data_IF_326687459838
#
_entry.id   IF_326687459838
#
_cell.length_a   1.000
_cell.length_b   1.000
_cell.length_c   1.000
_cell.angle_alpha   90.00
_cell.angle_beta   90.00
_cell.angle_gamma   90.00
#
_symmetry.space_group_name_H-M   'P 1'
#
loop_
_entity.id
_entity.type
_entity.pdbx_description
1 polymer ?
#
# COMPACT_ATOMS: atom_id res chain seq x y z
N UNK A 1 -26.06 -23.04 -29.26
CA UNK A 1 -24.76 -22.73 -28.51
C UNK A 1 -24.70 -21.20 -27.68
N UNK A 2 -25.34 -21.10 -26.64
CA UNK A 2 -25.77 -19.60 -25.99
C UNK A 2 -24.18 -19.90 -24.84
N UNK A 3 -23.00 -19.33 -24.68
CA UNK A 3 -22.42 -19.40 -23.73
C UNK A 3 -22.25 -17.92 -23.30
N UNK A 4 -23.11 -18.48 -21.80
CA UNK A 4 -23.42 -17.40 -21.16
C UNK A 4 -22.25 -16.33 -20.67
N UNK A 5 -22.02 -14.86 -20.88
CA UNK A 5 -21.07 -13.97 -19.94
C UNK A 5 -21.48 -13.77 -18.78
N UNK A 6 -21.01 -14.22 -18.37
CA UNK A 6 -21.05 -14.15 -16.63
C UNK A 6 -20.69 -12.50 -16.81
N UNK A 7 -21.72 -12.10 -16.21
CA UNK A 7 -21.66 -10.47 -16.21
C UNK A 7 -20.79 -10.19 -14.85
N UNK A 8 -19.98 -9.00 -14.80
CA UNK A 8 -19.28 -8.17 -13.77
C UNK A 8 -20.26 -7.48 -13.30
N UNK A 9 -21.18 -7.91 -13.03
CA UNK A 9 -22.65 -6.69 -12.44
C UNK A 9 -22.56 -7.24 -10.96
N UNK A 10 -22.32 -8.63 -10.83
CA UNK A 10 -22.75 -9.21 -9.42
C UNK A 10 -22.14 -8.52 -8.17
N UNK A 11 -20.80 -8.75 -8.47
CA UNK A 11 -19.65 -8.11 -7.85
C UNK A 11 -19.48 -6.60 -7.26
N UNK A 12 -20.26 -5.38 -8.05
CA UNK A 12 -20.66 -4.36 -7.50
C UNK A 12 -21.97 -4.30 -6.20
N UNK A 13 -22.41 -5.12 -6.57
CA UNK A 13 -23.70 -5.04 -5.52
C UNK A 13 -23.17 -5.09 -4.03
N UNK A 14 -21.86 -5.91 -3.98
CA UNK A 14 -22.01 -6.41 -2.51
C UNK A 14 -21.47 -4.98 -2.10
N UNK A 15 -20.42 -4.26 -2.56
CA UNK A 15 -19.93 -3.07 -2.26
C UNK A 15 -20.96 -1.85 -1.71
N UNK A 16 -21.98 -1.78 -2.96
CA UNK A 16 -22.94 -1.05 -2.65
C UNK A 16 -24.10 -1.05 -1.28
N UNK A 17 -23.77 -2.17 -1.25
CA UNK A 17 -24.41 -2.61 -0.04
C UNK A 17 -23.61 -2.46 1.42
N UNK A 18 -22.73 -2.27 1.32
CA UNK A 18 -21.67 -2.73 2.47
C UNK A 18 -21.96 -0.90 3.21
N UNK A 19 -21.71 -1.33 4.84
CA UNK A 19 -22.03 -0.13 5.56
C UNK A 19 -21.54 -0.52 6.92
N UNK A 20 -20.63 0.37 7.62
CA UNK A 20 -19.37 -0.20 8.13
C UNK A 20 -20.20 0.24 9.65
N UNK A 21 -20.47 -0.63 11.02
CA UNK A 21 -21.06 -0.27 11.87
C UNK A 21 -20.84 0.57 12.54
N UNK A 22 -21.71 1.46 13.18
CA UNK A 22 -21.33 2.67 13.87
C UNK A 22 -20.87 2.82 15.40
N UNK A 23 -19.53 3.01 15.21
CA UNK A 23 -18.63 3.13 16.17
C UNK A 23 -19.44 4.51 17.31
N UNK A 24 -19.59 3.53 18.56
CA UNK A 24 -19.56 4.48 20.12
C UNK A 24 -18.48 4.91 20.81
N UNK A 25 -18.21 5.95 20.55
CA UNK A 25 -17.45 6.60 21.62
C UNK A 25 -16.40 6.17 22.56
N UNK A 26 -15.17 5.78 21.65
CA UNK A 26 -14.16 5.41 22.81
C UNK A 26 -12.89 6.77 22.53
N UNK A 27 -12.67 6.93 24.17
CA UNK A 27 -11.75 8.08 24.25
C UNK A 27 -10.08 7.68 23.73
N UNK A 28 -9.67 8.14 22.62
CA UNK A 28 -8.50 8.51 22.11
C UNK A 28 -7.63 8.94 23.33
N UNK A 29 -6.70 7.90 23.55
CA UNK A 29 -5.19 8.33 24.13
C UNK A 29 -3.98 8.67 23.14
N UNK A 30 -3.86 9.22 23.30
CA UNK A 30 -2.54 9.92 22.41
C UNK A 30 -1.49 8.83 22.75
N UNK A 31 -0.57 8.57 21.61
CA UNK A 31 0.48 7.30 21.48
C UNK A 31 1.49 7.86 21.93
N UNK A 32 2.25 7.45 23.27
CA UNK A 32 3.69 7.43 23.15
C UNK A 32 4.13 7.29 22.07
N UNK A 33 5.05 8.25 21.85
CA UNK A 33 6.07 7.75 20.71
C UNK A 33 7.00 6.85 21.11
N UNK A 34 6.93 6.01 21.43
CA UNK A 34 8.25 4.75 21.78
C UNK A 34 9.39 4.67 20.93
N UNK A 35 10.55 4.66 20.97
CA UNK A 35 11.42 4.17 19.93
C UNK A 35 11.10 2.77 19.64
N UNK A 36 11.17 1.86 18.30
CA UNK A 36 11.37 0.24 18.08
C UNK A 36 12.54 -0.34 19.47
N UNK A 37 12.03 -1.37 20.08
CA UNK A 37 12.76 -1.99 20.52
C UNK A 37 13.60 -2.91 20.19
N UNK A 38 14.57 -3.19 20.53
CA UNK A 38 15.65 -3.93 19.92
C UNK A 38 15.33 -5.38 19.54
N UNK A 39 14.29 -5.97 20.12
CA UNK A 39 13.54 -7.56 19.28
C UNK A 39 13.23 -6.91 17.79
N UNK A 40 12.53 -5.57 17.42
CA UNK A 40 12.38 -5.23 15.90
C UNK A 40 13.45 -4.98 14.90
N UNK A 41 14.65 -5.22 15.47
CA UNK A 41 15.74 -5.71 14.76
C UNK A 41 16.07 -7.14 13.91
N UNK A 42 15.30 -7.74 14.09
CA UNK A 42 15.69 -9.02 13.80
C UNK A 42 15.04 -9.69 12.37
N UNK A 43 14.39 -8.81 11.98
CA UNK A 43 14.03 -8.20 10.51
C UNK A 43 14.52 -7.77 9.58
N UNK A 44 16.07 -7.64 10.06
CA UNK A 44 16.77 -6.90 8.81
C UNK A 44 17.39 -8.01 8.03
N UNK A 45 17.01 -7.00 6.58
CA UNK A 45 17.76 -7.92 5.59
C UNK A 45 19.64 -7.56 5.92
N UNK A 46 20.19 -8.26 5.13
CA UNK A 46 21.74 -8.28 5.60
C UNK A 46 22.44 -7.23 5.72
N UNK A 47 21.59 -6.18 4.76
CA UNK A 47 22.32 -4.85 4.36
C UNK A 47 21.89 -3.43 5.98
N UNK A 48 20.82 -4.60 6.59
CA UNK A 48 19.30 -3.41 7.55
C UNK A 48 18.90 -2.59 6.73
N UNK A 49 18.46 -2.45 5.82
CA UNK A 49 17.36 -1.66 4.96
C UNK A 49 15.90 -2.29 5.64
N UNK A 50 15.55 -0.75 6.00
CA UNK A 50 14.29 -1.15 6.86
C UNK A 50 13.14 0.00 6.13
N UNK A 51 11.94 -0.88 6.17
CA UNK A 51 10.96 0.45 6.27
C UNK A 51 10.10 0.40 7.18
N UNK A 52 9.87 1.20 7.56
CA UNK A 52 9.03 1.51 8.99
C UNK A 52 8.30 2.52 8.84
N UNK A 53 6.67 2.13 9.96
CA UNK A 53 5.99 3.61 9.69
C UNK A 53 5.70 3.94 11.71
N UNK A 54 5.68 4.70 11.36
CA UNK A 54 5.64 5.28 13.32
C UNK A 54 4.41 5.32 13.19
N UNK A 55 3.22 5.14 13.12
CA UNK A 55 1.49 4.57 12.98
C UNK A 55 1.51 2.83 13.15
N UNK A 56 2.34 2.57 12.29
CA UNK A 56 1.53 0.84 12.05
C UNK A 56 2.94 -0.21 12.60
N UNK A 57 2.66 -0.79 13.29
CA UNK A 57 3.90 -2.06 13.79
C UNK A 57 3.52 -2.93 12.89
N UNK A 58 4.76 -3.78 12.19
CA UNK A 58 4.86 -5.09 11.51
C UNK A 58 3.57 -5.98 13.35
N UNK A 59 2.86 -6.44 11.73
CA UNK A 59 1.71 -7.19 12.36
C UNK A 59 0.61 -6.93 13.25
N UNK A 60 0.70 -5.31 13.80
CA UNK A 60 0.08 -4.47 14.13
C UNK A 60 -1.58 -4.32 13.19
N UNK A 61 -2.65 -3.80 14.20
CA UNK A 61 -4.11 -3.12 13.06
C UNK A 61 -3.30 -2.12 12.70
N UNK A 62 -3.79 -1.58 11.54
CA UNK A 62 -4.28 -0.46 11.11
C UNK A 62 -4.88 0.65 11.28
N UNK A 63 -4.08 1.73 11.66
CA UNK A 63 -5.69 2.87 12.46
C UNK A 63 -6.45 2.61 11.33
N UNK A 64 -7.87 2.97 12.08
CA UNK A 64 -9.05 3.49 11.22
C UNK A 64 -8.65 4.39 9.97
N UNK A 65 -8.09 5.70 10.81
CA UNK A 65 -7.67 6.99 9.79
C UNK A 65 -7.00 6.90 8.99
N UNK A 66 -6.15 5.46 8.56
CA UNK A 66 -5.75 5.28 7.14
C UNK A 66 -6.70 3.99 6.42
N UNK A 67 -7.73 4.14 6.90
CA UNK A 67 -8.44 2.75 5.79
C UNK A 67 -9.93 3.41 6.29
N UNK A 68 -10.60 2.50 5.09
CA UNK A 68 -11.88 2.51 4.45
C UNK A 68 -11.78 3.89 3.59
N UNK A 69 -13.32 4.64 3.33
CA UNK A 69 -13.29 6.01 2.97
C UNK A 69 -12.15 6.76 2.93
N UNK A 70 -10.98 6.86 4.41
CA UNK A 70 -10.41 7.50 4.38
C UNK A 70 -8.97 7.51 2.99
N UNK A 71 -8.78 8.73 2.67
CA UNK A 71 -7.45 8.61 1.80
C UNK A 71 -6.43 9.20 2.37
N UNK A 72 -5.79 9.18 3.55
CA UNK A 72 -4.91 9.42 4.58
C UNK A 72 -3.85 8.02 4.31
N UNK A 73 -2.58 8.55 3.55
CA UNK A 73 -1.67 7.65 3.46
C UNK A 73 -1.19 7.54 4.63
N UNK A 74 -0.52 6.82 5.43
CA UNK A 74 0.21 6.68 6.49
C UNK A 74 1.67 7.41 6.28
N UNK A 75 2.44 8.01 7.13
CA UNK A 75 3.67 8.61 7.15
C UNK A 75 4.25 7.05 6.65
N UNK A 76 5.57 7.26 6.00
CA UNK A 76 6.82 5.96 5.85
C UNK A 76 7.43 6.76 6.24
N UNK A 77 8.87 5.76 6.41
CA UNK A 77 10.00 6.29 7.14
C UNK A 77 11.35 5.01 6.26
N UNK A 78 12.15 5.35 6.00
CA UNK A 78 13.28 4.00 6.02
C UNK A 78 14.51 4.49 6.27
N UNK A 79 15.38 3.38 6.45
CA UNK A 79 16.85 3.69 6.87
C UNK A 79 17.89 2.12 6.07
N UNK A 80 19.00 2.81 6.12
CA UNK A 80 20.21 2.32 5.33
C UNK A 80 19.94 1.82 4.09
N UNK A 81 19.55 2.90 3.15
CA UNK A 81 19.17 2.28 1.78
C UNK A 81 20.49 2.02 1.24
N UNK A 82 20.32 0.45 0.64
CA UNK A 82 21.44 -0.14 -0.19
C UNK A 82 22.51 1.12 -1.02
N UNK A 83 23.58 0.64 -1.25
CA UNK A 83 24.79 1.23 -1.96
C UNK A 83 24.04 1.01 -3.53
N UNK A 84 24.24 2.42 -4.17
CA UNK A 84 24.01 1.51 -5.83
C UNK A 84 22.58 2.18 -5.87
N UNK A 85 21.69 2.22 -4.78
CA UNK A 85 20.13 2.92 -5.62
C UNK A 85 20.40 4.37 -5.55
N UNK A 86 19.54 3.90 -7.03
CA UNK A 86 19.77 5.55 -7.70
C UNK A 86 17.88 6.03 -7.62
N UNK A 87 16.95 5.32 -7.41
CA UNK A 87 15.51 5.50 -7.32
C UNK A 87 14.94 4.29 -6.36
N UNK A 88 14.12 4.70 -5.81
CA UNK A 88 13.10 3.97 -4.83
C UNK A 88 11.70 3.83 -5.32
N UNK A 89 11.11 2.74 -5.08
CA UNK A 89 9.90 2.45 -5.20
C UNK A 89 8.70 1.97 -4.17
N UNK A 90 7.71 1.66 -4.16
CA UNK A 90 6.41 1.62 -3.07
C UNK A 90 5.63 0.74 -3.59
N UNK A 91 5.05 0.05 -2.82
CA UNK A 91 3.78 -0.97 -3.07
C UNK A 91 3.43 -1.25 -1.33
N UNK A 92 2.06 -0.83 -1.56
CA UNK A 92 0.52 -1.31 -1.12
C UNK A 92 0.03 -2.72 -1.43
N UNK A 93 0.07 -3.53 -0.80
CA UNK A 93 -0.87 -4.75 -1.41
C UNK A 93 -1.08 -5.59 -0.48
N UNK A 94 -2.71 -6.42 -0.77
CA UNK A 94 -3.36 -7.24 0.16
C UNK A 94 -3.75 -8.49 -0.89
N UNK A 95 -2.68 -9.27 0.06
CA UNK A 95 -2.48 -10.14 -0.83
C UNK A 95 -4.30 -11.79 -0.39
N UNK A 96 -4.56 -11.13 0.63
CA UNK A 96 -5.73 -12.25 1.10
C UNK A 96 -7.17 -11.44 0.25
N UNK A 97 -7.34 -10.74 -0.48
CA UNK A 97 -8.47 -10.42 -1.55
C UNK A 97 -9.25 -12.16 -1.86
N UNK A 98 -10.76 -12.38 -1.47
CA UNK A 98 -11.14 -13.16 -2.15
C UNK A 98 -11.20 -13.91 -3.58
N UNK A 99 -11.10 -14.72 -3.89
CA UNK A 99 -11.18 -15.66 -5.00
C UNK A 99 -12.28 -14.75 -6.01
N UNK A 100 -13.47 -14.77 -5.91
CA UNK A 100 -14.83 -14.12 -5.96
C UNK A 100 -14.19 -12.83 -7.16
N UNK A 101 -13.35 -12.00 -6.28
CA UNK A 101 -13.17 -10.54 -7.43
C UNK A 101 -12.28 -11.17 -8.25
N UNK A 102 -12.01 -12.40 -8.63
CA UNK A 102 -11.10 -12.86 -9.77
C UNK A 102 -10.20 -12.22 -10.34
N UNK A 103 -9.26 -11.45 -8.91
CA UNK A 103 -7.91 -10.67 -9.31
C UNK A 103 -6.76 -12.26 -8.67
N UNK A 104 -6.00 -12.79 -9.79
CA UNK A 104 -5.01 -13.45 -9.68
C UNK A 104 -3.58 -13.51 -9.20
N UNK A 105 -3.96 -12.00 -8.48
CA UNK A 105 -3.00 -11.20 -7.90
C UNK A 105 -3.15 -10.89 -6.77
N UNK A 106 -2.01 -9.93 -6.59
CA UNK A 106 -2.01 -9.37 -4.79
C UNK A 106 -2.62 -7.80 -5.07
N UNK A 107 -4.00 -7.40 -4.84
CA UNK A 107 -4.70 -6.11 -4.90
C UNK A 107 -3.80 -5.23 -4.51
N UNK A 108 -3.63 -4.07 -5.26
CA UNK A 108 -2.50 -2.85 -4.88
C UNK A 108 -3.26 -1.38 -4.23
N UNK A 109 -3.33 -1.41 -3.25
CA UNK A 109 -3.95 -0.39 -2.83
C UNK A 109 -2.94 1.27 -2.67
N UNK A 110 -1.35 1.19 -3.25
CA UNK A 110 -1.22 2.31 -3.47
C UNK A 110 0.68 2.03 -3.94
N UNK A 111 0.99 2.40 -5.38
CA UNK A 111 1.92 2.21 -6.22
C UNK A 111 2.43 3.59 -6.34
N UNK A 112 3.89 3.63 -5.85
CA UNK A 112 4.61 5.04 -6.08
C UNK A 112 5.91 4.32 -7.20
N UNK A 113 6.63 5.12 -7.68
CA UNK A 113 7.57 4.74 -8.31
C UNK A 113 8.16 6.10 -8.37
N UNK A 114 10.24 6.13 -9.28
CA UNK A 114 10.46 7.37 -8.98
C UNK A 114 10.95 8.44 -8.00
N UNK A 115 10.82 7.35 -6.77
CA UNK A 115 11.28 8.25 -4.92
C UNK A 115 12.55 8.68 -5.49
N UNK A 116 13.32 9.92 -5.07
CA UNK A 116 14.58 9.82 -5.58
C UNK A 116 15.22 9.27 -4.19
N UNK A 117 16.42 8.73 -4.36
CA UNK A 117 17.23 8.38 -3.54
C UNK A 117 17.46 8.57 -2.19
N UNK A 118 17.91 9.73 -2.36
CA UNK A 118 18.13 10.72 -0.89
C UNK A 118 16.91 11.01 -0.48
N UNK A 119 16.04 10.69 -0.63
CA UNK A 119 14.43 11.09 0.21
C UNK A 119 14.74 10.07 1.49
N UNK A 120 14.36 10.25 2.58
CA UNK A 120 14.04 9.49 3.89
C UNK A 120 13.01 8.77 4.21
N UNK A 121 11.48 9.55 4.10
CA UNK A 121 10.32 9.56 4.19
C UNK A 121 9.24 10.29 3.43
N UNK A 122 8.17 9.37 2.97
CA UNK A 122 7.05 10.37 2.83
C UNK A 122 5.95 10.47 3.91
N UNK A 123 5.85 11.60 3.35
CA UNK A 123 4.62 12.07 5.24
C UNK A 123 3.44 11.43 5.29
N UNK A 124 3.03 11.67 6.13
CA UNK A 124 1.51 11.47 6.68
C UNK A 124 0.43 12.20 5.28
N UNK A 125 -0.32 11.72 4.83
CA UNK A 125 -1.30 12.43 3.64
C UNK A 125 -0.77 13.26 2.63
N UNK A 126 -0.07 12.14 2.40
CA UNK A 126 1.30 13.09 1.33
C UNK A 126 0.55 12.40 0.22
N UNK A 127 0.21 11.75 -0.29
CA UNK A 127 -0.70 11.07 -1.51
C UNK A 127 -1.36 11.99 -2.24
N UNK A 128 -1.30 12.12 -3.92
CA UNK A 128 -2.16 13.01 -4.34
C UNK A 128 -1.89 14.43 -4.31
N UNK A 129 -1.06 15.05 -3.10
CA UNK A 129 -0.44 16.05 -3.12
C UNK A 129 1.20 16.71 -3.10
N UNK A 130 1.09 17.76 -3.20
CA UNK A 130 2.21 18.60 -3.27
C UNK A 130 3.77 17.81 -1.82
N UNK A 131 3.45 17.46 -1.42
CA UNK A 131 4.19 16.54 0.07
C UNK A 131 4.47 15.35 -0.69
N UNK A 132 4.33 14.65 -1.70
CA UNK A 132 5.00 13.55 -2.19
C UNK A 132 6.52 14.29 -2.54
N UNK A 133 7.52 12.84 -2.52
CA UNK A 133 8.85 13.42 -2.68
C UNK A 133 9.11 13.87 -4.34
N UNK A 134 9.59 14.74 -4.24
CA UNK A 134 9.30 15.72 -5.85
C UNK A 134 10.05 14.86 -7.13
N UNK A 135 9.55 14.63 -7.98
CA UNK A 135 9.48 13.60 -8.96
C UNK A 135 9.01 11.96 -8.94
N UNK A 136 8.67 11.88 -8.02
CA UNK A 136 7.43 10.63 -7.35
C UNK A 136 6.70 10.74 -8.35
N UNK A 137 6.03 9.23 -8.93
CA UNK A 137 4.74 9.15 -9.29
C UNK A 137 3.87 8.16 -8.49
N UNK A 138 2.73 8.56 -8.51
CA UNK A 138 1.45 7.40 -8.06
C UNK A 138 0.88 6.90 -9.18
N UNK A 139 0.59 5.85 -8.99
CA UNK A 139 -0.40 5.02 -10.38
C UNK A 139 -1.59 4.24 -9.96
N UNK A 140 -2.79 4.30 -10.50
CA UNK A 140 -3.99 3.68 -10.66
C UNK A 140 -3.87 2.43 -9.03
N UNK A 141 -4.93 2.57 -8.29
CA UNK A 141 -4.60 1.34 -7.25
C UNK A 141 -5.57 0.40 -7.85
N UNK A 142 -5.81 -1.27 -7.82
CA UNK A 142 -6.92 -1.42 -8.44
C UNK A 142 -8.26 -1.32 -7.70
N UNK A 143 -8.70 -0.17 -6.90
CA UNK A 143 -9.83 0.34 -6.88
C UNK A 143 -10.37 0.66 -8.22
N UNK A 144 -9.70 1.09 -9.31
CA UNK A 144 -10.40 1.47 -10.54
C UNK A 144 -10.94 0.34 -11.11
N UNK A 145 -10.88 -0.59 -10.91
CA UNK A 145 -11.58 -1.57 -11.56
C UNK A 145 -12.95 -1.77 -10.92
N UNK A 146 -13.40 -1.17 -9.68
CA UNK A 146 -14.54 -1.32 -8.85
C UNK A 146 -15.16 0.28 -9.05
N UNK A 147 -14.05 1.38 -10.01
CA UNK A 147 -14.88 2.19 -10.40
C UNK A 147 -15.41 3.24 -9.33
N UNK A 148 -14.95 3.43 -8.25
CA UNK A 148 -15.59 3.95 -6.80
C UNK A 148 -14.96 5.21 -6.97
N UNK A 149 -15.89 6.53 -7.17
CA UNK A 149 -15.07 7.89 -7.32
C UNK A 149 -14.65 7.84 -6.42
N UNK A 150 -12.83 8.61 -6.29
CA UNK A 150 -12.14 9.48 -5.79
C UNK A 150 -11.09 8.23 -5.22
N UNK A 151 -11.14 6.73 -5.61
CA UNK A 151 -9.68 6.17 -5.58
C UNK A 151 -9.25 5.59 -6.23
N UNK A 152 -9.45 6.07 -7.83
CA UNK A 152 -8.79 5.70 -8.77
C UNK A 152 -7.63 5.41 -9.22
N UNK A 153 -6.75 6.39 -8.38
CA UNK A 153 -5.30 6.78 -8.12
C UNK A 153 -5.08 7.22 -6.96
N UNK A 154 -3.27 7.10 -6.75
CA UNK A 154 -2.69 7.15 -5.31
C UNK A 154 -2.93 6.23 -3.78
N UNK A 155 -3.28 6.69 -2.66
CA UNK A 155 -3.25 5.59 -1.62
C UNK A 155 -5.17 5.61 -1.80
N UNK A 156 -5.74 4.31 -1.72
CA UNK A 156 -6.59 3.67 -1.18
C UNK A 156 -6.55 2.62 -0.19
N UNK A 157 -6.89 3.42 1.09
CA UNK A 157 -6.69 2.80 2.52
C UNK A 157 -7.59 1.25 2.23
N UNK A 158 -7.04 0.34 3.38
CA UNK A 158 -8.11 -1.14 3.56
C UNK A 158 -9.66 -1.06 3.45
N UNK A 159 -10.04 -2.25 3.00
CA UNK A 159 -11.67 -2.11 3.27
C UNK A 159 -11.70 -3.56 2.64
N UNK A 160 -11.68 -4.38 3.37
CA UNK A 160 -11.75 -5.85 3.06
C UNK A 160 -13.32 -5.95 3.39
N UNK A 161 -14.08 -6.71 2.39
CA UNK A 161 -14.97 -7.02 2.38
C UNK A 161 -15.67 -8.52 3.61
N UNK A 162 -14.71 -8.81 3.95
CA UNK A 162 -14.97 -10.06 4.87
C UNK A 162 -13.78 -10.43 5.75
N UNK A 163 -13.92 -10.14 6.97
CA UNK A 163 -12.93 -10.35 8.24
C UNK A 163 -11.63 -9.88 7.57
N UNK A 164 -10.50 -9.82 8.73
CA UNK A 164 -9.38 -8.89 8.91
C UNK A 164 -8.92 -9.67 7.33
N UNK A 165 -7.48 -8.62 6.71
CA UNK A 165 -6.84 -8.98 5.67
C UNK A 165 -5.54 -8.75 6.08
N UNK A 166 -4.72 -9.05 5.20
CA UNK A 166 -3.16 -8.51 5.20
C UNK A 166 -3.15 -8.06 4.61
N UNK A 167 -2.17 -6.74 4.65
CA UNK A 167 -1.30 -5.47 4.27
C UNK A 167 -0.01 -5.78 4.15
N UNK A 168 0.21 -5.47 3.17
CA UNK A 168 2.06 -5.36 2.89
C UNK A 168 2.80 -4.42 2.06
N UNK A 169 3.40 -3.69 2.82
CA UNK A 169 4.05 -2.45 3.11
C UNK A 169 5.35 -3.09 2.20
N UNK A 170 5.91 -3.04 0.86
CA UNK A 170 6.91 -3.07 0.43
C UNK A 170 7.62 -2.00 -0.12
N UNK A 171 8.96 -1.32 -0.09
CA UNK A 171 9.94 -0.27 -0.93
C UNK A 171 11.00 -1.45 -1.42
N UNK A 172 11.31 -0.84 -2.64
CA UNK A 172 12.35 -1.28 -3.50
C UNK A 172 13.21 -0.24 -3.76
N UNK A 173 14.82 -0.85 -3.47
CA UNK A 173 15.80 -0.22 -3.42
C UNK A 173 16.07 -0.38 -5.07
N UNK A 174 16.14 0.70 -6.02
CA UNK A 174 16.42 0.62 -7.84
C UNK A 174 17.98 0.59 -7.98
N UNK A 175 18.34 0.23 -9.00
CA UNK A 175 20.02 0.05 -10.15
C UNK A 175 19.31 1.19 -10.68
N UNK A 176 18.20 1.35 -11.24
CA UNK A 176 17.51 2.27 -12.15
C UNK A 176 17.09 3.78 -11.98
N UNK A 177 17.71 4.92 -12.33
CA UNK A 177 17.25 6.14 -12.16
C UNK A 177 16.32 6.85 -12.01
N UNK A 178 15.31 5.99 -13.29
CA UNK A 178 14.23 6.28 -13.66
C UNK A 178 13.41 5.42 -14.09
N UNK A 179 11.81 5.20 -13.86
CA UNK A 179 11.21 3.89 -14.67
C UNK A 179 10.03 4.73 -15.28
N UNK A 180 10.05 4.20 -16.28
CA UNK A 180 8.91 4.90 -17.59
C UNK A 180 7.93 3.19 -17.59
N UNK A 181 6.56 4.10 -16.63
CA UNK A 181 5.29 3.38 -17.07
C UNK A 181 4.18 4.34 -17.39
N UNK A 182 3.25 3.74 -18.40
CA UNK A 182 1.86 4.12 -18.68
C UNK A 182 1.65 5.05 -17.35
N UNK A 183 0.54 6.13 -17.50
CA UNK A 183 -0.29 6.62 -16.50
C UNK A 183 -0.95 5.35 -15.66
N UNK A 184 -1.48 4.36 -16.39
CA UNK A 184 -2.51 3.69 -16.35
C UNK A 184 -2.16 2.32 -15.99
N UNK A 185 -0.69 2.19 -15.99
CA UNK A 185 -0.22 1.27 -15.55
C UNK A 185 -0.93 0.28 -14.03
N UNK A 186 -0.89 -0.68 -14.19
CA UNK A 186 -1.39 -1.54 -13.35
C UNK A 186 -0.15 -1.90 -12.44
N UNK A 187 -0.82 -3.09 -11.26
CA UNK A 187 0.48 -3.51 -10.63
C UNK A 187 1.11 -4.49 -11.61
N UNK A 188 0.59 -5.20 -12.58
CA UNK A 188 1.47 -6.31 -13.57
C UNK A 188 2.72 -5.58 -13.73
N UNK A 189 2.70 -4.60 -14.37
CA UNK A 189 3.31 -3.64 -15.50
C UNK A 189 4.09 -3.12 -14.34
N UNK A 190 3.91 -2.43 -12.93
CA UNK A 190 4.70 -1.81 -11.97
C UNK A 190 5.56 -3.03 -11.31
N UNK A 191 5.26 -4.51 -11.70
CA UNK A 191 5.98 -5.18 -11.09
C UNK A 191 7.08 -5.57 -12.00
N UNK A 192 6.41 -5.66 -13.23
CA UNK A 192 7.80 -6.31 -14.43
C UNK A 192 8.83 -5.06 -14.59
N UNK A 193 8.66 -3.78 -14.78
CA UNK A 193 9.15 -2.86 -14.37
C UNK A 193 10.38 -2.89 -13.26
N UNK A 194 9.37 -2.77 -12.37
CA UNK A 194 10.05 -2.67 -10.67
C UNK A 194 11.76 -3.98 -10.24
N UNK A 195 10.86 -5.11 -10.60
CA UNK A 195 11.61 -6.64 -9.99
C UNK A 195 13.04 -6.55 -10.29
N UNK A 196 12.94 -6.58 -12.01
CA UNK A 196 14.62 -6.39 -12.31
C UNK A 196 15.63 -5.39 -12.41
N UNK A 197 14.91 -3.94 -11.53
CA UNK A 197 15.50 -3.15 -11.38
C UNK A 197 16.31 -3.22 -9.97
N UNK A 198 15.87 -4.27 -9.06
CA UNK A 198 15.35 -3.96 -7.47
C UNK A 198 16.56 -4.44 -7.57
N UNK A 199 17.39 -4.00 -6.46
CA UNK A 199 18.85 -4.18 -5.60
C UNK A 199 18.34 -4.88 -4.54
N UNK A 200 17.25 -4.58 -4.19
CA UNK A 200 16.95 -4.75 -2.42
C UNK A 200 15.60 -4.56 -2.51
N UNK A 201 15.02 -5.24 -1.47
CA UNK A 201 13.33 -4.63 -0.78
C UNK A 201 13.90 -4.61 0.68
N UNK A 202 12.74 -3.29 1.72
CA UNK A 202 12.26 -4.03 2.89
C UNK A 202 10.83 -3.66 3.23
N UNK A 203 10.52 -4.78 4.08
CA UNK A 203 8.98 -5.00 3.68
C UNK A 203 8.41 -4.75 5.15
N UNK A 204 7.21 -4.61 5.89
CA UNK A 204 6.40 -4.95 6.76
C UNK A 204 5.06 -5.44 6.22
N UNK A 205 4.37 -6.43 7.05
CA UNK A 205 2.86 -6.49 7.35
C UNK A 205 1.97 -6.29 8.25
N UNK A 206 0.87 -5.54 8.21
CA UNK A 206 -0.21 -4.92 9.04
C UNK A 206 -1.36 -5.86 9.08
N UNK A 207 -2.51 -5.53 9.48
CA UNK A 207 -3.74 -5.89 9.42
C UNK A 207 -4.72 -5.26 9.42
N UNK A 208 -6.16 -5.13 8.74
CA UNK A 208 -7.34 -4.33 8.93
C UNK A 208 -8.00 -5.34 8.75
N UNK A 209 -9.31 -5.16 8.84
CA UNK A 209 -10.92 -5.50 9.11
C UNK A 209 -11.74 -5.54 10.50
N UNK A 210 -12.86 -6.12 9.76
CA UNK A 210 -14.12 -6.59 11.18
C UNK A 210 -13.42 -7.77 11.68
N UNK A 211 -13.37 -7.76 13.25
CA UNK A 211 -13.10 -8.93 13.83
C UNK A 211 -13.95 -10.05 13.66
#
# INVERSE_FOLDING_TARGET
NERGEASGKDNVAHLENWRPARNGDIPIAKPVRTRPSLSRRLQMNQSGFMLLCPDIAQGSTIPARFAESSKVSPALEWEQVPYGTQSLALAITDPDLPQEFNLSRNFAHWLVYNIPADTKQIPEAASMTAAMPSGAQELNSDFVTFKIPGFERGYAGPWPPNGPHRYVFTLFALKAKTINLPQDADFVAFSQAILPATIEQASFTAIYGPA
#
